data_IF_945699131901
#
_entry.id   IF_945699131901
#
_cell.length_a   1.000
_cell.length_b   1.000
_cell.length_c   1.000
_cell.angle_alpha   90.00
_cell.angle_beta   90.00
_cell.angle_gamma   90.00
#
_symmetry.space_group_name_H-M   'P 1'
#
loop_
_entity.id
_entity.type
_entity.pdbx_description
1 polymer ?
#
# COMPACT_ATOMS: atom_id res chain seq x y z
N UNK A 1 18.42 25.28 51.69
CA UNK A 1 17.61 25.95 51.69
C UNK A 1 17.38 26.36 49.76
N UNK A 2 17.08 25.72 48.80
CA UNK A 2 16.03 24.97 48.09
C UNK A 2 15.22 26.01 47.72
N UNK A 3 15.81 25.84 46.11
CA UNK A 3 14.68 24.86 45.11
C UNK A 3 13.72 25.13 44.91
N UNK A 4 13.10 25.74 43.88
CA UNK A 4 12.30 25.29 42.85
C UNK A 4 12.54 26.21 41.38
N UNK A 5 13.36 25.70 40.57
CA UNK A 5 12.93 26.12 39.49
C UNK A 5 13.11 25.38 38.42
N UNK A 6 11.48 24.55 38.47
CA UNK A 6 10.94 23.45 37.77
C UNK A 6 10.28 24.11 36.94
N UNK A 7 11.21 24.95 35.56
CA UNK A 7 10.18 25.01 34.22
C UNK A 7 10.90 24.17 33.62
N UNK A 8 9.57 23.64 33.36
CA UNK A 8 9.47 22.74 32.53
C UNK A 8 10.93 22.55 31.13
N UNK A 9 11.38 21.22 31.05
CA UNK A 9 12.18 20.57 30.54
C UNK A 9 10.60 19.59 29.31
N UNK A 10 10.25 20.51 28.82
CA UNK A 10 9.50 20.14 27.37
C UNK A 10 10.93 19.17 26.81
N UNK A 11 10.73 18.35 26.89
CA UNK A 11 11.46 17.30 25.86
C UNK A 11 11.37 17.87 24.48
N UNK A 12 11.75 18.57 23.55
CA UNK A 12 11.38 18.91 22.64
C UNK A 12 12.38 17.74 21.52
N UNK A 13 11.83 16.60 21.58
CA UNK A 13 12.48 15.83 20.06
C UNK A 13 12.55 16.48 19.43
N UNK A 14 14.20 16.24 19.31
CA UNK A 14 14.57 17.25 17.86
C UNK A 14 13.82 16.95 17.01
N UNK A 15 12.98 17.47 15.99
CA UNK A 15 12.41 17.20 14.88
C UNK A 15 13.46 16.31 13.89
N UNK A 16 14.82 16.37 13.42
CA UNK A 16 14.90 15.22 13.05
C UNK A 16 15.06 13.90 13.42
N UNK A 17 14.66 13.45 14.85
CA UNK A 17 14.41 12.11 15.12
C UNK A 17 13.04 11.98 14.69
N UNK A 18 12.45 12.51 14.95
CA UNK A 18 10.61 12.57 14.68
C UNK A 18 10.39 12.17 12.95
N UNK A 19 11.33 12.89 11.77
CA UNK A 19 11.12 12.77 10.90
C UNK A 19 11.89 11.60 9.99
N UNK A 20 13.00 11.26 10.83
CA UNK A 20 13.73 9.76 10.39
C UNK A 20 13.31 8.58 10.83
N UNK A 21 12.47 8.84 12.12
CA UNK A 21 10.96 7.80 12.38
C UNK A 21 10.11 7.33 11.13
N UNK A 22 9.33 8.67 11.32
CA UNK A 22 8.74 9.06 9.97
C UNK A 22 9.25 8.34 8.57
N UNK A 23 10.26 8.61 8.36
CA UNK A 23 11.03 8.42 7.01
C UNK A 23 11.03 6.67 7.36
N UNK A 24 11.69 5.95 8.27
CA UNK A 24 11.53 4.62 8.77
C UNK A 24 11.13 3.86 8.30
N UNK A 25 9.55 4.32 8.74
CA UNK A 25 8.32 3.88 8.54
C UNK A 25 7.45 4.03 7.54
N UNK A 26 7.73 4.89 6.41
CA UNK A 26 7.29 4.54 5.19
C UNK A 26 8.18 4.26 4.27
N UNK A 27 9.70 4.19 4.48
CA UNK A 27 10.28 3.36 3.55
C UNK A 27 10.53 1.58 3.75
N UNK A 28 9.56 0.89 4.65
CA UNK A 28 9.81 -0.14 5.42
C UNK A 28 8.24 -0.68 4.22
N UNK A 29 7.27 0.37 4.67
CA UNK A 29 5.88 0.18 4.16
C UNK A 29 5.72 -0.01 2.65
N UNK A 30 6.79 0.98 1.76
CA UNK A 30 7.06 1.32 0.29
C UNK A 30 7.78 -0.44 -0.06
N UNK A 31 8.64 -0.81 0.70
CA UNK A 31 9.58 -1.65 0.13
C UNK A 31 8.65 -3.14 0.36
N UNK A 32 7.78 -3.41 1.74
CA UNK A 32 6.95 -4.26 2.04
C UNK A 32 5.96 -4.18 0.93
N UNK A 33 5.31 -3.31 0.27
CA UNK A 33 4.16 -3.20 -0.74
C UNK A 33 4.79 -4.05 -2.40
N UNK A 34 5.80 -3.28 -2.76
CA UNK A 34 6.83 -3.68 -3.75
C UNK A 34 6.83 -5.44 -3.66
N UNK A 35 7.63 -5.96 -2.65
CA UNK A 35 7.73 -7.36 -2.22
C UNK A 35 6.18 -8.23 -2.56
N UNK A 36 5.38 -7.78 -1.61
CA UNK A 36 3.73 -8.03 -1.94
C UNK A 36 3.62 -8.28 -3.07
N UNK A 37 3.41 -6.73 -3.89
CA UNK A 37 3.01 -7.07 -5.43
C UNK A 37 3.79 -7.78 -6.09
N UNK A 38 5.07 -7.91 -5.99
CA UNK A 38 6.19 -8.39 -6.89
C UNK A 38 6.08 -9.80 -6.91
N UNK A 39 5.75 -10.18 -5.70
CA UNK A 39 5.46 -12.17 -5.44
C UNK A 39 4.42 -12.27 -5.60
N UNK A 40 2.84 -11.28 -5.85
CA UNK A 40 1.67 -12.10 -6.53
C UNK A 40 1.61 -11.72 -7.28
N UNK A 41 2.36 -10.96 -8.75
CA UNK A 41 2.92 -10.61 -10.09
C UNK A 41 3.36 -12.49 -10.14
N UNK A 42 4.67 -12.91 -9.21
CA UNK A 42 5.04 -13.69 -10.27
C UNK A 42 4.35 -14.95 -9.73
N UNK A 43 3.33 -14.91 -8.86
CA UNK A 43 2.55 -16.09 -8.42
C UNK A 43 1.53 -16.43 -9.43
N UNK A 44 0.67 -15.05 -9.82
CA UNK A 44 0.03 -14.84 -11.03
C UNK A 44 0.46 -15.83 -12.46
N UNK A 45 1.92 -15.34 -12.80
CA UNK A 45 2.52 -15.63 -13.65
C UNK A 45 2.66 -17.03 -13.81
N UNK A 46 3.04 -17.57 -12.95
CA UNK A 46 3.30 -18.84 -12.89
C UNK A 46 1.95 -19.88 -12.88
N UNK A 47 1.20 -19.64 -11.99
CA UNK A 47 -0.43 -20.45 -12.05
C UNK A 47 -0.66 -20.25 -13.43
N UNK A 48 -0.74 -19.03 -14.20
CA UNK A 48 -1.36 -19.31 -15.49
C UNK A 48 -0.63 -20.05 -16.92
N UNK A 49 0.53 -19.92 -16.35
CA UNK A 49 1.64 -21.08 -17.54
C UNK A 49 1.10 -22.31 -17.12
N UNK A 50 0.85 -22.43 -16.10
CA UNK A 50 0.62 -24.42 -15.46
C UNK A 50 -0.38 -24.58 -15.86
N UNK A 51 -1.55 -23.78 -15.96
CA UNK A 51 -2.59 -24.18 -16.60
C UNK A 51 -3.57 -24.63 -17.82
N UNK A 52 -4.05 -25.84 -18.31
CA UNK A 52 -4.83 -25.55 -19.19
C UNK A 52 -5.52 -25.18 -20.24
N UNK A 53 -5.32 -24.35 -21.46
CA UNK A 53 -6.33 -23.60 -21.70
C UNK A 53 -7.75 -23.77 -21.82
N UNK A 54 -8.25 -24.77 -21.59
CA UNK A 54 -9.81 -24.58 -21.17
C UNK A 54 -10.31 -23.33 -20.16
N UNK A 55 -9.67 -22.76 -19.20
CA UNK A 55 -9.90 -21.68 -18.41
C UNK A 55 -9.92 -20.44 -18.76
N UNK A 56 -9.92 -19.63 -20.42
CA UNK A 56 -9.76 -18.78 -21.03
C UNK A 56 -10.34 -17.25 -19.99
N UNK A 57 -11.34 -16.89 -20.16
CA UNK A 57 -11.95 -15.78 -18.94
C UNK A 57 -10.89 -15.48 -17.76
N UNK A 58 -11.23 -16.80 -17.19
CA UNK A 58 -10.05 -16.92 -16.01
C UNK A 58 -8.61 -16.37 -15.80
N UNK A 59 -7.87 -16.74 -16.52
CA UNK A 59 -6.73 -16.76 -17.33
C UNK A 59 -6.71 -15.52 -18.09
N UNK A 60 -7.21 -14.44 -18.35
CA UNK A 60 -7.50 -13.24 -18.55
C UNK A 60 -7.67 -11.95 -17.74
N UNK A 61 -8.37 -12.59 -16.31
CA UNK A 61 -8.45 -11.58 -15.35
C UNK A 61 -7.31 -11.90 -14.67
N UNK A 62 -6.84 -13.01 -14.14
CA UNK A 62 -5.22 -13.81 -13.97
C UNK A 62 -4.11 -12.65 -14.64
N UNK A 63 -4.10 -12.50 -15.81
CA UNK A 63 -2.89 -11.73 -16.79
C UNK A 63 -3.05 -10.35 -15.97
N UNK A 64 -4.59 -9.63 -16.28
CA UNK A 64 -4.57 -8.59 -15.87
C UNK A 64 -4.32 -7.78 -14.57
N UNK A 65 -4.44 -9.04 -13.41
CA UNK A 65 -3.88 -8.81 -12.13
C UNK A 65 -2.54 -9.05 -12.03
N UNK A 66 -1.86 -10.05 -12.74
CA UNK A 66 -0.37 -9.82 -12.93
C UNK A 66 0.46 -8.73 -13.32
N UNK A 67 -0.34 -7.85 -14.72
CA UNK A 67 0.37 -6.65 -15.48
C UNK A 67 -0.36 -5.63 -14.19
N UNK A 68 -1.05 -5.85 -13.24
CA UNK A 68 -1.22 -4.60 -12.78
C UNK A 68 -0.33 -4.54 -11.63
N UNK A 69 0.07 -5.83 -11.13
CA UNK A 69 0.80 -6.26 -9.71
C UNK A 69 2.23 -5.79 -9.96
N UNK A 70 2.46 -5.91 -11.72
CA UNK A 70 4.06 -5.61 -12.00
C UNK A 70 4.32 -4.28 -11.94
N UNK A 71 2.83 -3.32 -12.36
CA UNK A 71 2.83 -2.16 -12.71
C UNK A 71 2.65 -1.44 -11.44
N UNK A 72 2.24 -2.03 -10.19
CA UNK A 72 2.51 -1.28 -8.91
C UNK A 72 3.67 -1.30 -8.14
N UNK A 73 4.24 -2.78 -8.27
CA UNK A 73 5.64 -3.03 -7.63
C UNK A 73 6.69 -2.12 -8.36
N UNK A 74 6.76 -1.49 -9.94
CA UNK A 74 7.23 -0.80 -10.66
C UNK A 74 7.19 0.52 -9.96
N UNK A 75 6.17 1.16 -9.86
CA UNK A 75 5.36 2.34 -9.18
C UNK A 75 6.14 2.57 -7.71
N UNK A 76 6.02 2.10 -6.89
CA UNK A 76 6.19 2.10 -5.57
C UNK A 76 7.78 2.01 -5.57
N UNK A 77 8.27 0.94 -6.27
CA UNK A 77 10.43 1.00 -6.84
C UNK A 77 10.78 2.56 -6.98
N UNK A 78 9.65 3.36 -7.89
CA UNK A 78 10.14 4.57 -8.58
C UNK A 78 10.01 5.77 -7.53
N UNK A 79 8.83 5.18 -6.72
CA UNK A 79 8.47 6.19 -5.42
C UNK A 79 9.78 6.20 -4.53
N UNK A 80 10.57 4.75 -4.37
CA UNK A 80 10.92 4.45 -3.40
C UNK A 80 13.02 5.24 -3.61
N UNK A 81 12.69 4.94 -5.22
CA UNK A 81 14.19 6.00 -5.39
C UNK A 81 14.00 7.01 -5.78
N UNK A 82 12.98 7.69 -5.96
CA UNK A 82 12.64 9.11 -5.39
C UNK A 82 12.94 9.91 -4.07
N UNK A 83 12.09 9.08 -3.56
CA UNK A 83 12.73 8.94 -1.55
C UNK A 83 14.14 8.95 -1.05
N UNK A 84 14.47 8.31 -1.68
CA UNK A 84 15.80 8.24 -1.51
C UNK A 84 16.88 9.20 -1.82
N UNK A 85 16.36 9.51 -3.48
CA UNK A 85 17.26 11.05 -3.73
C UNK A 85 16.78 12.41 -2.69
N UNK A 86 15.49 12.55 -2.30
CA UNK A 86 14.91 13.63 -1.66
C UNK A 86 15.80 13.50 -0.18
N UNK A 87 16.32 12.26 0.21
CA UNK A 87 17.16 12.38 1.75
C UNK A 87 18.36 12.53 1.64
N UNK A 88 18.78 12.77 0.15
CA UNK A 88 20.41 12.60 -0.06
C UNK A 88 20.18 14.26 -0.74
N UNK A 89 19.16 15.32 -0.60
CA UNK A 89 19.57 16.31 -1.29
C UNK A 89 19.05 17.89 -0.33
N UNK A 90 19.96 18.70 0.24
CA UNK A 90 19.41 19.92 1.18
C UNK A 90 18.39 20.78 0.20
N UNK A 91 17.50 20.99 0.96
CA UNK A 91 16.40 21.95 0.82
C UNK A 91 16.33 22.54 -0.84
N UNK A 92 15.69 22.20 -1.38
CA UNK A 92 14.38 24.13 -2.05
C UNK A 92 13.77 23.23 -2.97
N UNK A 93 12.33 22.75 -2.45
CA UNK A 93 11.35 22.99 -3.41
C UNK A 93 10.09 22.94 -2.48
N UNK A 94 9.97 24.29 -1.95
CA UNK A 94 8.37 24.84 -1.70
C UNK A 94 7.44 25.34 -2.72
N UNK A 95 8.01 25.39 -4.19
CA UNK A 95 7.14 25.73 -4.85
C UNK A 95 6.82 24.80 -6.34
N UNK A 96 7.42 23.68 -6.34
CA UNK A 96 7.38 22.43 -7.12
C UNK A 96 6.20 21.42 -6.43
N UNK A 97 6.20 21.73 -4.77
CA UNK A 97 5.84 20.64 -4.19
C UNK A 97 4.22 20.74 -4.35
N UNK A 98 3.27 21.32 -4.86
CA UNK A 98 1.89 21.65 -4.98
C UNK A 98 0.97 20.83 -5.87
N UNK A 99 2.34 20.70 -7.18
CA UNK A 99 1.65 19.81 -8.50
C UNK A 99 2.05 18.43 -8.18
N UNK A 100 3.09 18.26 -7.79
CA UNK A 100 3.51 16.90 -7.29
C UNK A 100 2.92 16.38 -6.29
N UNK A 101 2.47 16.81 -4.98
CA UNK A 101 1.53 15.99 -4.40
C UNK A 101 -0.02 15.99 -4.95
N UNK A 102 -0.84 17.25 -5.79
CA UNK A 102 -1.80 16.29 -6.64
C UNK A 102 -1.87 15.19 -7.57
N UNK A 103 -0.35 14.97 -8.26
CA UNK A 103 0.00 14.41 -9.03
C UNK A 103 -0.25 13.10 -8.56
N UNK A 104 0.58 12.66 -7.44
CA UNK A 104 0.64 11.59 -6.50
C UNK A 104 -0.59 11.37 -6.12
N UNK A 105 -1.40 12.38 -5.62
CA UNK A 105 -2.67 12.09 -4.53
C UNK A 105 -3.68 11.45 -6.19
N UNK A 106 -3.83 12.13 -7.06
CA UNK A 106 -4.38 11.28 -8.13
C UNK A 106 -4.09 9.69 -8.56
N UNK A 107 -2.75 9.64 -8.66
CA UNK A 107 -2.14 8.34 -8.99
C UNK A 107 -2.63 7.39 -7.94
N UNK A 108 -2.42 7.81 -6.62
CA UNK A 108 -3.44 7.16 -5.41
C UNK A 108 -4.66 6.78 -5.62
N UNK A 109 -5.67 7.84 -6.10
CA UNK A 109 -7.14 7.33 -6.72
C UNK A 109 -7.22 6.72 -7.98
N UNK A 110 -6.29 6.71 -8.71
CA UNK A 110 -6.35 5.40 -9.74
C UNK A 110 -5.87 3.87 -9.36
N UNK A 111 -4.50 4.21 -8.55
CA UNK A 111 -4.40 2.65 -8.05
C UNK A 111 -5.94 2.40 -7.11
N UNK A 112 -6.20 3.23 -6.54
CA UNK A 112 -7.68 2.60 -5.64
C UNK A 112 -8.23 2.29 -6.72
N UNK A 113 -8.52 2.64 -7.44
CA UNK A 113 -10.09 2.52 -8.62
C UNK A 113 -9.51 1.05 -9.47
N UNK A 114 -8.34 0.84 -9.75
CA UNK A 114 -7.86 -0.40 -10.62
C UNK A 114 -7.48 -1.46 -9.57
N UNK A 115 -7.29 -1.23 -8.59
CA UNK A 115 -7.42 -2.58 -7.42
C UNK A 115 -8.97 -3.00 -7.57
N UNK A 116 -10.17 -1.65 -7.08
CA UNK A 116 -11.18 -1.85 -6.93
C UNK A 116 -11.64 -2.88 -8.80
N UNK A 117 -11.52 -2.78 -9.44
CA UNK A 117 -11.58 -3.57 -10.63
C UNK A 117 -11.13 -4.75 -10.90
N UNK A 118 -10.17 -4.81 -10.35
CA UNK A 118 -9.56 -6.52 -10.29
C UNK A 118 -10.05 -7.27 -9.06
N UNK A 119 -10.26 -6.80 -8.01
CA UNK A 119 -11.06 -7.50 -7.01
C UNK A 119 -12.03 -8.56 -7.59
N UNK A 120 -13.55 -7.06 -8.01
CA UNK A 120 -14.63 -7.13 -8.81
C UNK A 120 -14.28 -8.57 -9.75
N UNK A 121 -13.23 -8.11 -11.08
CA UNK A 121 -13.13 -9.15 -11.79
C UNK A 121 -12.54 -10.40 -11.47
N UNK A 122 -11.95 -10.71 -10.35
CA UNK A 122 -11.73 -12.16 -10.03
C UNK A 122 -12.60 -12.56 -9.49
N UNK A 123 -13.28 -12.01 -8.43
CA UNK A 123 -14.38 -12.07 -7.86
C UNK A 123 -15.15 -12.95 -8.72
N UNK A 124 -15.45 -12.25 -9.74
CA UNK A 124 -16.44 -12.55 -10.69
C UNK A 124 -15.98 -14.11 -11.47
N UNK A 125 -15.06 -13.56 -11.74
CA UNK A 125 -14.30 -15.36 -12.19
C UNK A 125 -13.93 -16.70 -11.42
N UNK A 126 -14.06 -16.04 -10.10
CA UNK A 126 -14.38 -17.36 -9.21
C UNK A 126 -15.31 -17.38 -9.05
N UNK A 127 -16.68 -16.63 -9.65
CA UNK A 127 -17.95 -17.09 -9.30
C UNK A 127 -18.69 -18.09 -10.09
N UNK A 128 -17.82 -17.61 -11.52
CA UNK A 128 -18.54 -18.01 -12.75
C UNK A 128 -17.67 -19.24 -13.15
N UNK A 129 -16.42 -19.71 -12.56
CA UNK A 129 -16.10 -21.01 -13.52
C UNK A 129 -15.78 -21.95 -12.81
N UNK A 130 -16.75 -22.83 -12.26
CA UNK A 130 -16.42 -23.58 -11.05
C UNK A 130 -15.40 -25.28 -11.66
N UNK A 131 -15.18 -25.08 -12.71
CA UNK A 131 -14.19 -26.02 -13.38
C UNK A 131 -13.03 -26.16 -13.04
N UNK A 132 -12.58 -24.76 -13.10
CA UNK A 132 -11.06 -24.79 -13.20
C UNK A 132 -10.35 -24.69 -11.33
N UNK A 133 -10.75 -25.39 -11.02
CA UNK A 133 -10.44 -25.85 -9.51
C UNK A 133 -9.13 -25.19 -8.65
N UNK A 134 -7.96 -25.83 -9.93
CA UNK A 134 -6.58 -24.81 -8.96
C UNK A 134 -6.79 -23.44 -9.28
N UNK A 135 -6.77 -22.82 -10.48
CA UNK A 135 -6.46 -21.67 -10.90
C UNK A 135 -7.58 -20.86 -9.92
N UNK A 136 -8.65 -21.45 -9.57
CA UNK A 136 -10.07 -20.99 -8.69
C UNK A 136 -9.70 -20.92 -7.36
N UNK A 137 -9.06 -21.86 -6.65
CA UNK A 137 -8.48 -22.02 -5.30
C UNK A 137 -7.07 -20.86 -4.85
N UNK A 138 -6.65 -20.96 -6.02
CA UNK A 138 -5.76 -19.75 -6.03
C UNK A 138 -5.97 -18.13 -6.00
N UNK A 139 -7.12 -18.04 -6.92
CA UNK A 139 -7.06 -16.78 -6.87
C UNK A 139 -8.28 -16.59 -5.28
N UNK A 140 -8.73 -17.65 -4.99
CA UNK A 140 -9.14 -17.54 -3.61
C UNK A 140 -8.67 -17.22 -2.53
N UNK A 141 -6.90 -17.60 -2.56
CA UNK A 141 -5.95 -17.47 -1.30
C UNK A 141 -5.92 -16.01 -1.53
N UNK A 142 -5.62 -15.14 -2.84
CA UNK A 142 -5.18 -14.28 -3.51
C UNK A 142 -6.48 -13.16 -2.45
N UNK A 143 -7.50 -13.46 -2.83
CA UNK A 143 -8.95 -12.99 -2.57
C UNK A 143 -8.93 -12.22 -0.60
N UNK A 144 -8.99 -13.47 -0.35
CA UNK A 144 -8.73 -13.76 1.29
C UNK A 144 -7.93 -13.08 1.92
N UNK A 145 -6.53 -13.45 1.55
CA UNK A 145 -5.65 -12.37 2.19
C UNK A 145 -5.31 -11.21 1.80
N UNK A 146 -6.03 -10.97 0.32
CA UNK A 146 -6.19 -9.02 0.27
C UNK A 146 -7.35 -8.57 0.90
N UNK A 147 -8.50 -8.98 1.07
CA UNK A 147 -9.59 -8.84 1.95
C UNK A 147 -9.31 -8.90 3.48
N UNK A 148 -8.20 -9.45 3.82
CA UNK A 148 -7.88 -9.43 5.29
C UNK A 148 -6.92 -8.21 5.68
N UNK A 149 -6.07 -7.94 4.44
CA UNK A 149 -5.01 -6.46 4.90
C UNK A 149 -6.26 -5.51 4.44
N UNK A 150 -6.94 -5.43 3.50
CA UNK A 150 -7.82 -4.35 3.41
C UNK A 150 -8.95 -4.21 5.00
N UNK A 151 -9.09 -5.06 5.39
CA UNK A 151 -10.20 -5.37 6.93
C UNK A 151 -8.94 -4.60 7.73
N UNK A 152 -7.75 -5.41 8.45
CA UNK A 152 -7.09 -4.60 9.12
C UNK A 152 -6.51 -3.14 8.78
N UNK A 153 -6.28 -2.93 7.66
CA UNK A 153 -6.29 -1.33 7.20
C UNK A 153 -7.43 -0.44 7.69
N UNK A 154 -8.49 -0.65 7.38
CA UNK A 154 -10.03 -0.24 7.76
C UNK A 154 -9.84 0.11 9.37
N UNK A 155 -9.95 -1.44 10.27
CA UNK A 155 -9.68 -1.02 11.31
C UNK A 155 -8.91 -0.17 12.33
N UNK A 156 -7.50 -0.16 11.55
CA UNK A 156 -6.58 0.67 12.34
C UNK A 156 -6.93 2.27 11.59
N UNK A 157 -8.18 2.44 10.58
CA UNK A 157 -7.83 3.89 10.21
C UNK A 157 -9.03 4.16 11.39
N UNK A 158 -10.32 3.35 11.23
CA UNK A 158 -11.20 3.27 12.98
C UNK A 158 -10.86 3.47 14.24
N UNK A 159 -9.84 2.79 14.46
CA UNK A 159 -8.96 3.19 15.66
C UNK A 159 -8.23 4.80 15.92
N UNK A 160 -7.68 5.00 14.90
CA UNK A 160 -7.33 6.23 15.05
C UNK A 160 -7.89 7.21 15.00
N UNK A 161 -8.81 7.17 14.03
CA UNK A 161 -10.62 8.35 14.32
C UNK A 161 -11.24 8.44 15.62
N UNK A 162 -11.45 7.61 16.03
CA UNK A 162 -11.35 7.60 17.80
C UNK A 162 -10.84 7.87 18.60
N UNK A 163 -9.27 7.67 18.24
CA UNK A 163 -8.53 8.01 19.77
C UNK A 163 -8.73 9.36 19.29
N UNK A 164 -8.50 9.99 18.11
CA UNK A 164 -8.09 11.39 18.12
C UNK A 164 -9.29 12.18 18.78
N UNK A 165 -10.09 11.92 18.69
CA UNK A 165 -11.67 12.65 19.07
C UNK A 165 -11.50 12.21 20.73
N UNK A 166 -11.52 11.62 21.09
CA UNK A 166 -10.81 11.35 23.01
C UNK A 166 -9.83 12.47 23.09
N UNK A 167 -8.78 12.63 22.34
CA UNK A 167 -7.77 13.24 22.37
C UNK A 167 -8.10 14.57 22.38
N UNK A 168 -9.17 15.17 21.75
CA UNK A 168 -9.71 16.19 21.04
C UNK A 168 -10.70 17.02 22.28
N UNK A 169 -11.35 15.99 22.96
CA UNK A 169 -12.14 16.21 24.05
C UNK A 169 -11.83 16.49 25.19
N UNK A 170 -10.61 15.97 25.49
CA UNK A 170 -9.35 15.97 26.76
C UNK A 170 -8.69 16.83 27.09
N UNK A 171 -8.37 18.01 25.70
CA UNK A 171 -7.75 19.12 26.16
C UNK A 171 -8.63 20.20 26.09
#
# INVERSE_FOLDING_TARGET
MNQHQEDAEIFDIPTSKRNSELNGRALSSTVFAIIYNFCWGLLFFLFRHYNDQSCDSINAWSLYAEIFLFLMAGYKLQELYFLQRIIELPIQHKTNGVWKDKLFDAVDYVELFFNILILIGLTYAYLQHEECTHLRMFILSYLVVTYFIILVWILTMIYLICNRDEQSRSS
#
